data_IF_670413911380
#
_entry.id   IF_670413911380
#
_cell.length_a   1.000
_cell.length_b   1.000
_cell.length_c   1.000
_cell.angle_alpha   90.00
_cell.angle_beta   90.00
_cell.angle_gamma   90.00
#
_symmetry.space_group_name_H-M   'P 1'
#
loop_
_entity.id
_entity.type
_entity.pdbx_description
1 polymer ?
#
# COMPACT_ATOMS: atom_id res chain seq x y z
N UNK A 1 13.25 11.98 19.70
CA UNK A 1 14.50 12.02 18.52
C UNK A 1 13.84 10.21 17.69
N UNK A 2 13.65 10.37 16.69
CA UNK A 2 13.84 9.35 15.94
C UNK A 2 14.22 7.86 15.63
N UNK A 3 14.58 6.91 16.62
CA UNK A 3 15.10 5.81 16.71
C UNK A 3 15.71 5.24 15.17
N UNK A 4 16.12 5.80 14.50
CA UNK A 4 16.42 5.64 13.35
C UNK A 4 18.18 5.99 13.37
N UNK A 5 19.43 4.77 13.64
CA UNK A 5 20.67 4.20 13.78
C UNK A 5 21.45 5.37 13.38
N UNK A 6 22.81 5.80 13.53
CA UNK A 6 23.44 6.76 12.32
C UNK A 6 23.94 5.54 11.16
N UNK A 7 23.77 4.20 10.87
CA UNK A 7 24.32 3.64 9.99
C UNK A 7 23.22 3.40 8.97
N UNK A 8 22.01 3.81 9.38
CA UNK A 8 20.72 4.50 8.11
C UNK A 8 21.20 5.41 7.42
N UNK A 9 21.57 6.37 8.37
CA UNK A 9 22.28 8.07 7.77
C UNK A 9 22.95 7.66 6.59
N UNK A 10 24.47 6.90 6.96
CA UNK A 10 25.23 6.82 6.08
C UNK A 10 24.33 6.05 4.29
N UNK A 11 23.60 5.04 4.64
CA UNK A 11 22.81 4.36 3.33
C UNK A 11 22.35 5.16 3.00
N UNK A 12 21.78 6.62 2.95
CA UNK A 12 21.16 7.08 2.36
C UNK A 12 21.90 7.95 1.38
N UNK A 13 22.53 8.60 2.54
CA UNK A 13 23.90 9.62 1.97
C UNK A 13 24.68 8.99 0.95
N UNK A 14 25.03 7.67 1.00
CA UNK A 14 25.34 7.43 0.03
C UNK A 14 24.60 7.43 -1.12
N UNK A 15 23.39 6.73 -1.74
CA UNK A 15 22.48 7.23 -2.51
C UNK A 15 22.04 8.77 -2.68
N UNK A 16 22.60 9.54 -2.73
CA UNK A 16 22.63 10.80 -2.76
C UNK A 16 21.04 11.48 -2.00
N UNK A 17 20.81 10.65 -0.99
CA UNK A 17 19.03 10.91 -0.52
C UNK A 17 19.27 11.86 0.68
N UNK A 18 18.97 12.92 0.62
CA UNK A 18 18.81 14.03 1.74
C UNK A 18 17.61 13.45 3.27
N UNK A 19 18.07 13.11 4.11
CA UNK A 19 17.08 13.27 5.42
C UNK A 19 16.55 14.04 6.16
N UNK A 20 15.07 14.36 6.15
CA UNK A 20 14.25 15.13 6.81
C UNK A 20 13.74 14.66 7.94
N UNK A 21 13.74 14.94 9.43
CA UNK A 21 13.77 14.24 10.51
C UNK A 21 12.40 14.44 10.34
N UNK A 22 11.15 14.20 10.91
CA UNK A 22 9.76 14.64 11.04
C UNK A 22 10.24 16.17 12.59
N UNK A 23 9.48 17.15 12.18
CA UNK A 23 10.09 18.42 13.12
C UNK A 23 9.21 17.78 15.03
N UNK A 24 9.23 18.22 16.02
CA UNK A 24 8.77 17.60 16.97
C UNK A 24 7.12 18.56 16.85
N UNK A 25 6.70 17.97 17.21
CA UNK A 25 5.08 18.30 17.74
C UNK A 25 4.42 19.13 16.08
N UNK A 26 5.12 18.05 14.88
CA UNK A 26 4.16 18.45 13.96
C UNK A 26 3.18 17.59 13.18
N UNK A 27 2.00 17.49 13.52
CA UNK A 27 1.68 16.71 13.04
C UNK A 27 1.23 15.92 11.50
N UNK A 28 1.64 17.24 10.99
CA UNK A 28 1.48 16.96 9.78
C UNK A 28 2.61 16.86 8.90
N UNK A 29 3.58 16.20 10.09
CA UNK A 29 4.64 16.13 8.60
C UNK A 29 4.77 14.62 8.67
N UNK A 30 3.98 14.06 9.06
CA UNK A 30 3.99 12.73 8.98
C UNK A 30 2.61 11.53 8.45
N UNK A 31 1.80 13.35 8.63
CA UNK A 31 0.19 12.61 8.21
C UNK A 31 0.17 11.25 6.91
N UNK A 32 0.88 10.99 5.67
CA UNK A 32 0.73 10.71 4.77
C UNK A 32 1.09 9.28 5.08
N UNK A 33 2.05 8.59 6.32
CA UNK A 33 2.64 7.67 6.51
C UNK A 33 1.38 7.29 7.58
N UNK A 34 0.70 7.96 8.37
CA UNK A 34 -0.28 7.52 9.40
C UNK A 34 -1.35 7.38 8.86
N UNK A 35 -1.80 8.03 7.76
CA UNK A 35 -3.42 7.92 6.92
C UNK A 35 -3.29 6.56 6.42
N UNK A 36 -2.14 6.04 5.95
CA UNK A 36 -1.18 5.10 4.94
C UNK A 36 -1.21 3.83 6.56
N UNK A 37 -1.04 4.15 7.34
CA UNK A 37 -1.19 2.87 8.45
C UNK A 37 -2.86 2.98 9.18
N UNK A 38 -3.44 3.74 9.50
CA UNK A 38 -4.57 3.61 9.61
C UNK A 38 -5.70 3.46 8.45
N UNK A 39 -4.97 3.34 6.91
CA UNK A 39 -6.07 2.83 5.87
C UNK A 39 -5.46 0.84 6.21
N UNK A 40 -4.91 0.89 6.24
CA UNK A 40 -3.85 -0.93 6.14
C UNK A 40 -4.61 -1.23 7.42
N UNK A 41 -5.09 -0.82 8.62
CA UNK A 41 -5.57 -1.47 10.00
C UNK A 41 -6.96 -1.28 9.21
N UNK A 42 -7.48 -0.36 9.19
CA UNK A 42 -8.83 -0.94 8.66
C UNK A 42 -9.39 -1.46 7.79
N UNK A 43 -9.12 -1.66 6.59
CA UNK A 43 -9.65 -2.25 5.85
C UNK A 43 -8.77 -3.80 5.48
N UNK A 44 -7.71 -4.00 6.16
CA UNK A 44 -7.47 -5.63 6.80
C UNK A 44 -6.86 -5.76 8.20
N UNK A 45 -6.16 -5.24 8.60
CA UNK A 45 -5.26 -5.98 10.11
C UNK A 45 -6.12 -6.13 11.11
N UNK A 46 -7.35 -5.33 11.29
CA UNK A 46 -8.55 -4.82 12.13
C UNK A 46 -9.53 -5.65 12.20
N UNK A 47 -9.31 -6.44 10.76
CA UNK A 47 -10.28 -7.63 10.14
C UNK A 47 -9.99 -9.04 10.46
N UNK A 48 -8.31 -9.28 10.29
CA UNK A 48 -7.91 -10.63 10.71
C UNK A 48 -7.26 -11.26 11.56
N UNK A 49 -7.55 -11.98 11.90
CA UNK A 49 -6.52 -12.73 13.48
C UNK A 49 -4.78 -12.89 12.34
N UNK A 50 -4.26 -12.28 13.11
CA UNK A 50 -2.55 -12.56 13.28
C UNK A 50 -2.09 -13.05 14.02
N UNK A 51 -1.40 -14.28 13.52
CA UNK A 51 -0.41 -15.19 14.67
C UNK A 51 0.61 -15.13 14.91
N UNK A 52 1.41 -14.54 13.55
CA UNK A 52 3.01 -14.32 13.67
C UNK A 52 2.97 -13.15 12.89
N UNK A 53 4.50 -12.86 13.36
CA UNK A 53 5.28 -11.71 12.64
C UNK A 53 5.72 -12.02 11.22
N UNK A 54 5.62 -13.49 10.88
CA UNK A 54 5.99 -13.97 9.42
C UNK A 54 4.71 -14.02 8.27
N UNK A 55 3.37 -14.26 8.93
CA UNK A 55 1.97 -14.03 8.79
C UNK A 55 1.86 -12.72 8.51
N UNK A 56 1.65 -11.27 9.27
CA UNK A 56 1.86 -10.35 8.98
C UNK A 56 2.33 -9.99 8.34
N UNK A 57 4.03 -10.12 8.06
CA UNK A 57 4.57 -10.26 6.98
C UNK A 57 4.21 -10.05 5.33
N UNK A 58 3.25 -11.63 5.24
CA UNK A 58 2.67 -12.41 4.40
C UNK A 58 1.74 -11.16 3.86
N UNK A 59 0.90 -11.01 4.56
CA UNK A 59 -0.46 -10.25 4.82
C UNK A 59 -0.20 -8.59 4.29
N UNK A 60 0.10 -7.79 4.75
CA UNK A 60 1.29 -6.59 4.48
C UNK A 60 1.70 -6.90 3.37
N UNK A 61 2.66 -7.84 2.63
CA UNK A 61 2.95 -8.02 0.86
C UNK A 61 2.15 -8.19 0.22
N UNK A 62 0.92 -8.80 0.60
CA UNK A 62 0.14 -8.99 0.00
C UNK A 62 -1.04 -7.77 -0.46
N UNK A 63 -1.43 -6.65 0.56
CA UNK A 63 -2.00 -5.73 1.05
C UNK A 63 -1.12 -4.43 0.24
N UNK A 64 -0.01 -4.12 0.21
CA UNK A 64 0.82 -3.74 -0.67
C UNK A 64 0.88 -3.38 -1.96
N UNK A 65 0.39 -5.03 -2.47
CA UNK A 65 0.13 -5.13 -3.85
C UNK A 65 -1.18 -4.36 -4.25
N UNK A 66 -2.31 -5.19 -3.42
CA UNK A 66 -3.83 -4.36 -3.40
C UNK A 66 -3.36 -2.88 -3.84
N UNK A 67 -2.69 -2.27 -2.84
CA UNK A 67 -3.09 -0.92 -2.88
C UNK A 67 -2.77 -0.18 -3.48
N UNK A 68 -1.38 -0.39 -3.98
CA UNK A 68 -0.58 0.30 -5.53
C UNK A 68 -1.24 -0.04 -6.66
N UNK A 69 -1.42 -1.38 -6.94
CA UNK A 69 -2.10 -2.00 -7.96
C UNK A 69 -3.50 -2.15 -8.16
N UNK A 70 -4.16 -1.82 -7.53
CA UNK A 70 -5.97 -2.02 -8.06
C UNK A 70 -6.67 -1.71 -6.80
N UNK A 71 -6.24 -1.21 -5.59
CA UNK A 71 -7.48 -0.09 -4.74
C UNK A 71 -7.45 1.04 -5.61
N UNK A 72 -9.04 1.36 -5.36
CA UNK A 72 -9.15 2.51 -5.67
C UNK A 72 -9.08 3.88 -5.21
N UNK A 73 -8.76 4.75 -5.45
CA UNK A 73 -8.48 5.88 -4.91
C UNK A 73 -8.82 7.41 -5.76
N UNK A 74 -9.46 7.65 -4.66
CA UNK A 74 -10.22 9.24 -4.84
C UNK A 74 -9.22 10.27 -5.66
N UNK A 75 -8.45 10.32 -4.84
CA UNK A 75 -7.13 11.49 -5.33
C UNK A 75 -6.56 11.41 -6.97
N UNK A 76 -6.99 9.84 -7.32
CA UNK A 76 -6.56 9.63 -8.63
C UNK A 76 -7.24 9.38 -9.73
N UNK A 77 -8.95 9.63 -9.44
CA UNK A 77 -9.70 9.12 -10.09
C UNK A 77 -10.07 7.98 -9.97
N UNK A 78 -10.17 7.52 -8.91
CA UNK A 78 -10.29 5.97 -8.89
C UNK A 78 -9.55 5.15 -9.38
N UNK A 79 -8.40 5.33 -10.05
CA UNK A 79 -7.31 4.61 -10.26
C UNK A 79 -6.19 4.59 -9.09
N UNK A 80 -5.47 3.40 -9.14
CA UNK A 80 -4.60 2.67 -7.90
C UNK A 80 -3.20 3.37 -8.94
N UNK A 81 -2.48 3.83 -8.02
CA UNK A 81 -1.13 4.53 -7.94
C UNK A 81 -0.12 3.99 -9.65
N UNK A 82 -0.28 2.82 -9.22
CA UNK A 82 0.57 2.15 -10.68
C UNK A 82 -0.12 1.36 -11.08
N UNK A 83 -1.48 1.77 -12.40
CA UNK A 83 -2.48 1.34 -12.88
C UNK A 83 -1.96 0.52 -14.14
N UNK A 84 -2.35 -0.86 -14.06
CA UNK A 84 -1.85 -1.66 -15.30
C UNK A 84 -2.37 -1.32 -16.40
N UNK A 85 -1.74 -0.99 -17.74
CA UNK A 85 -2.69 -0.34 -18.65
C UNK A 85 -3.48 -1.37 -19.32
N UNK A 86 -5.03 -0.96 -19.22
CA UNK A 86 -5.58 -2.32 -19.68
C UNK A 86 -6.33 -1.56 -21.26
N UNK A 87 -6.21 -2.12 -22.26
CA UNK A 87 -7.15 -1.45 -23.72
C UNK A 87 -7.94 -2.37 -24.26
N UNK A 88 -9.16 -2.16 -23.62
CA UNK A 88 -10.17 -3.21 -23.85
C UNK A 88 -11.52 -3.04 -24.76
N UNK A 89 -11.78 -3.81 -25.68
CA UNK A 89 -13.02 -3.67 -26.15
C UNK A 89 -14.09 -4.18 -25.56
N UNK A 90 -14.83 -2.92 -25.08
CA UNK A 90 -16.28 -3.43 -24.37
C UNK A 90 -16.96 -4.47 -24.28
N UNK A 91 -16.74 -4.58 -25.66
CA UNK A 91 -18.28 -5.74 -26.24
C UNK A 91 -17.43 -7.15 -25.92
N UNK A 92 -16.45 -7.56 -26.53
CA UNK A 92 -15.30 -8.65 -25.75
C UNK A 92 -14.87 -8.86 -24.35
N UNK A 93 -15.02 -7.52 -23.60
CA UNK A 93 -14.79 -7.48 -22.48
C UNK A 93 -15.25 -8.74 -21.31
N UNK A 94 -14.52 -9.63 -20.90
CA UNK A 94 -15.11 -10.20 -19.82
C UNK A 94 -14.08 -9.53 -18.53
N UNK A 95 -15.16 -10.01 -17.48
CA UNK A 95 -14.51 -9.44 -15.97
C UNK A 95 -14.09 -10.81 -15.26
N UNK A 96 -12.94 -10.69 -14.87
CA UNK A 96 -12.33 -11.82 -13.85
C UNK A 96 -12.50 -11.22 -12.32
N UNK A 97 -12.63 -12.15 -11.43
CA UNK A 97 -12.90 -11.65 -10.10
C UNK A 97 -11.76 -12.50 -9.50
N UNK A 98 -10.74 -11.59 -8.47
CA UNK A 98 -9.90 -12.13 -7.73
C UNK A 98 -9.63 -12.40 -6.17
N UNK A 99 -9.91 -13.00 -5.79
CA UNK A 99 -9.99 -12.72 -4.01
C UNK A 99 -8.08 -12.61 -3.28
N UNK A 100 -7.70 -11.57 -2.66
CA UNK A 100 -6.98 -11.61 -1.83
C UNK A 100 -7.33 -11.49 -0.58
N UNK A 101 -5.89 -11.46 0.47
CA UNK A 101 -6.06 -11.71 1.75
C UNK A 101 -7.06 -12.92 2.63
N UNK A 102 -7.40 -13.87 1.81
CA UNK A 102 -8.17 -15.02 2.09
C UNK A 102 -9.51 -14.51 2.25
N UNK A 103 -9.62 -13.85 0.84
CA UNK A 103 -11.00 -13.61 0.79
C UNK A 103 -11.33 -12.72 1.08
N UNK A 104 -10.59 -11.63 2.40
CA UNK A 104 -11.13 -10.35 2.56
C UNK A 104 -11.20 -9.45 1.75
N UNK A 105 -10.66 -9.34 0.40
CA UNK A 105 -10.66 -8.44 -0.80
C UNK A 105 -10.90 -9.10 -2.10
N UNK A 106 -11.82 -8.27 -2.82
CA UNK A 106 -11.74 -8.80 -3.95
C UNK A 106 -11.22 -7.83 -4.79
N UNK A 107 -10.54 -8.23 -5.71
CA UNK A 107 -9.73 -7.44 -6.91
C UNK A 107 -11.09 -7.87 -8.42
N UNK A 108 -11.22 -7.22 -9.23
CA UNK A 108 -11.75 -7.00 -10.30
C UNK A 108 -10.88 -6.69 -11.50
N UNK A 109 -10.82 -7.33 -12.17
CA UNK A 109 -10.18 -7.22 -13.99
C UNK A 109 -10.53 -7.65 -15.17
N UNK A 110 -10.62 -6.46 -16.03
CA UNK A 110 -10.89 -7.10 -17.11
C UNK A 110 -10.04 -7.85 -18.10
N UNK A 111 -10.32 -8.59 -18.50
CA UNK A 111 -9.46 -9.69 -19.24
C UNK A 111 -10.52 -10.05 -20.93
N UNK A 112 -9.18 -10.23 -21.53
CA UNK A 112 -9.66 -10.44 -23.08
C UNK A 112 -9.74 -12.16 -23.32
#
# INVERSE_FOLDING_TARGET
MGEFVAGFDAVFASLGVQIIATPPRAPVANCYAERWVGTVRRECTDRMLIFSERQLRKVLSEYIRHYNAHRPHRSLGQRPPDPRPVVVDIEQTRIARRTVLGGLINEYAQVA
#
